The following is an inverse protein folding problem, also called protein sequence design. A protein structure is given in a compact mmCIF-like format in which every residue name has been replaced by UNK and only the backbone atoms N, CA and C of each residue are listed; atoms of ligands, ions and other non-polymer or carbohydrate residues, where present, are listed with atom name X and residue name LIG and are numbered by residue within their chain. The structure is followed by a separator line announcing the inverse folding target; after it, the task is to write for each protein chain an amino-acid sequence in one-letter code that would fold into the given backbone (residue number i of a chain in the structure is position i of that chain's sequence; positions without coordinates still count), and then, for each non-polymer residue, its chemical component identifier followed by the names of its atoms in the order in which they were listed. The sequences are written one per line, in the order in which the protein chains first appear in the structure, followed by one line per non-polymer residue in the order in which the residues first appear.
data_IF_793063860944
#
_entry.id   IF_793063860944
#
_cell.length_a   1.000
_cell.length_b   1.000
_cell.length_c   1.000
_cell.angle_alpha   90.00
_cell.angle_beta   90.00
_cell.angle_gamma   90.00
#
_symmetry.space_group_name_H-M   'P 1'
#
loop_
_entity.id
_entity.type
_entity.pdbx_description
1 polymer ?
#
# COMPACT_ATOMS: atom_id res chain seq x y z
N UNK A 1 -2.38 -12.21 -22.17
CA UNK A 1 -2.12 -10.64 -21.89
C UNK A 1 -1.81 -10.23 -20.65
N UNK A 2 -0.71 -9.86 -20.55
CA UNK A 2 0.12 -9.24 -19.47
C UNK A 2 -0.70 -7.99 -18.67
N UNK A 3 -0.94 -8.06 -17.62
CA UNK A 3 -1.17 -7.31 -16.43
C UNK A 3 -0.50 -5.88 -16.35
N UNK A 4 -0.46 -4.98 -16.73
CA UNK A 4 0.65 -3.85 -15.99
C UNK A 4 -0.11 -3.82 -15.10
N UNK A 5 0.18 -4.61 -14.24
CA UNK A 5 -0.13 -4.30 -12.43
C UNK A 5 1.57 -3.43 -12.25
N UNK A 6 1.30 -1.69 -12.03
CA UNK A 6 1.98 -1.15 -11.88
C UNK A 6 2.38 -1.18 -10.32
N UNK A 7 3.48 -1.67 -9.53
CA UNK A 7 4.11 -2.38 -8.65
C UNK A 7 4.85 -0.63 -8.24
N UNK A 8 4.41 -0.01 -6.96
CA UNK A 8 5.81 1.00 -7.11
C UNK A 8 6.96 0.92 -6.21
N UNK A 9 7.74 0.81 -6.67
CA UNK A 9 8.88 0.53 -5.78
C UNK A 9 9.20 1.71 -4.65
N UNK A 10 9.41 1.51 -3.86
CA UNK A 10 9.61 2.17 -2.56
C UNK A 10 11.22 1.64 -2.26
N UNK A 11 12.27 1.62 -2.34
CA UNK A 11 13.57 1.37 -1.98
C UNK A 11 13.72 0.97 -0.55
N UNK A 12 14.21 -0.02 -0.39
CA UNK A 12 14.94 -1.09 1.06
C UNK A 12 15.95 -0.71 0.78
N UNK A 13 16.28 0.29 2.15
CA UNK A 13 17.98 0.36 2.05
C UNK A 13 17.90 -0.40 2.95
N UNK A 14 18.56 -1.74 3.34
CA UNK A 14 19.20 -2.17 4.40
C UNK A 14 20.21 -1.66 5.02
N UNK A 15 19.78 -0.98 5.96
CA UNK A 15 20.87 -0.34 7.08
C UNK A 15 20.62 -1.23 8.03
N UNK A 16 22.17 -2.33 8.52
CA UNK A 16 22.78 -2.55 9.62
C UNK A 16 21.87 -2.04 10.66
N UNK A 17 21.26 -2.91 11.58
CA UNK A 17 21.43 -2.68 13.15
C UNK A 17 21.64 -0.64 13.75
N UNK A 18 21.18 -0.51 14.15
CA UNK A 18 21.27 0.44 15.35
C UNK A 18 19.65 0.01 16.49
N UNK A 19 20.08 -0.66 17.44
CA UNK A 19 19.63 -1.03 18.35
C UNK A 19 19.47 0.12 19.21
N UNK A 20 18.37 1.50 19.41
CA UNK A 20 17.79 1.92 20.22
C UNK A 20 16.58 2.36 20.45
N UNK A 21 15.94 1.73 21.42
CA UNK A 21 14.62 1.97 22.33
C UNK A 21 14.44 3.55 22.17
N UNK A 22 12.97 3.71 22.07
CA UNK A 22 12.62 5.10 22.67
C UNK A 22 11.34 5.59 21.92
N UNK A 23 10.04 5.52 21.93
CA UNK A 23 9.53 5.51 23.21
C UNK A 23 8.35 5.79 23.10
N UNK A 24 7.22 5.40 23.38
CA UNK A 24 5.89 5.37 23.38
C UNK A 24 5.23 6.92 23.23
N UNK A 25 3.75 6.63 22.31
CA UNK A 25 2.49 7.27 22.62
C UNK A 25 1.60 7.96 21.47
N UNK A 26 0.55 7.02 21.32
CA UNK A 26 -0.71 7.76 20.69
C UNK A 26 -1.97 7.00 20.24
N UNK A 27 -2.15 6.12 20.73
CA UNK A 27 -3.78 5.75 20.89
C UNK A 27 -5.04 6.47 19.89
N UNK A 28 -6.05 5.43 19.43
CA UNK A 28 -7.14 5.60 19.31
C UNK A 28 -7.82 4.01 18.75
N UNK A 29 -8.86 3.54 19.34
CA UNK A 29 -9.36 2.23 19.47
C UNK A 29 -9.92 1.88 18.27
N UNK A 30 -9.10 0.33 18.27
CA UNK A 30 -9.34 -1.04 16.87
C UNK A 30 -8.28 -1.33 16.99
N UNK A 31 -8.98 -2.76 16.57
CA UNK A 31 -7.92 -4.00 16.41
C UNK A 31 -6.49 -3.71 16.67
N UNK A 32 -5.95 -3.67 17.77
CA UNK A 32 -4.21 -3.49 18.06
C UNK A 32 -2.66 -3.96 17.33
N UNK A 33 -3.48 -4.58 16.25
CA UNK A 33 -3.07 -5.20 14.93
C UNK A 33 -3.12 -4.55 13.39
N UNK A 34 -4.13 -3.47 13.51
CA UNK A 34 -4.13 -2.73 11.87
C UNK A 34 -4.64 -1.58 12.74
N UNK A 35 -3.55 -0.76 12.34
CA UNK A 35 -3.13 0.74 13.04
C UNK A 35 -3.01 1.61 11.51
N UNK A 36 -3.84 2.52 11.41
CA UNK A 36 -3.61 3.67 10.51
C UNK A 36 -2.79 4.77 10.33
N UNK A 37 -2.23 5.03 9.77
CA UNK A 37 -1.39 5.91 9.82
C UNK A 37 -1.73 7.54 8.97
N UNK A 38 -2.47 8.31 9.72
CA UNK A 38 -2.92 9.77 8.63
C UNK A 38 -1.56 10.57 8.48
N UNK A 39 -0.46 10.35 9.45
CA UNK A 39 0.32 11.14 8.66
C UNK A 39 1.21 10.99 7.59
N UNK A 40 1.65 9.36 7.22
CA UNK A 40 2.05 9.40 6.33
C UNK A 40 0.78 9.49 5.00
N UNK A 41 -0.05 9.41 5.23
CA UNK A 41 -1.26 9.19 4.10
C UNK A 41 -1.54 11.06 3.64
N UNK A 42 -1.07 11.68 5.07
CA UNK A 42 -0.92 13.41 4.24
C UNK A 42 0.53 13.90 3.72
N UNK A 43 1.12 13.05 4.10
CA UNK A 43 2.65 13.29 3.10
C UNK A 43 2.62 12.74 2.08
N UNK A 44 1.68 11.47 1.80
CA UNK A 44 1.60 11.16 0.08
C UNK A 44 0.24 11.84 -0.40
N UNK A 45 -0.73 12.45 0.17
CA UNK A 45 -1.69 13.07 -0.31
C UNK A 45 -1.07 15.13 -0.52
N UNK A 46 0.04 15.66 -0.10
CA UNK A 46 0.44 16.53 -0.23
C UNK A 46 1.22 16.64 -1.35
N UNK A 47 1.92 15.20 -1.94
CA UNK A 47 2.88 14.90 -2.66
C UNK A 47 1.90 14.59 -4.37
N UNK A 48 0.61 14.60 -3.91
CA UNK A 48 -0.28 13.90 -5.48
C UNK A 48 -0.94 15.16 -5.33
N UNK A 49 -1.47 16.13 -4.66
CA UNK A 49 -2.22 17.40 -4.75
C UNK A 49 -1.93 18.31 -6.23
N UNK A 50 -0.78 18.17 -6.84
CA UNK A 50 -0.94 18.85 -8.24
C UNK A 50 -0.80 17.75 -9.25
N UNK A 51 -1.02 16.82 -9.23
CA UNK A 51 -1.12 15.81 -9.88
C UNK A 51 -2.56 14.58 -9.78
N UNK A 52 -3.39 15.13 -9.19
CA UNK A 52 -4.98 14.56 -8.83
C UNK A 52 -5.97 15.36 -7.81
N UNK A 53 -7.08 14.58 -7.81
CA UNK A 53 -7.95 14.67 -7.05
C UNK A 53 -8.08 13.58 -6.09
N UNK A 54 -8.17 13.92 -4.61
CA UNK A 54 -8.04 13.09 -3.76
C UNK A 54 -9.99 12.92 -3.66
N UNK A 55 -10.39 11.47 -3.26
CA UNK A 55 -11.40 10.86 -3.42
C UNK A 55 -11.64 9.69 -2.02
N UNK A 56 -12.75 9.87 -1.24
CA UNK A 56 -13.11 9.33 0.07
C UNK A 56 -14.41 8.12 -0.46
N UNK A 57 -14.54 6.76 -0.90
CA UNK A 57 -15.44 6.44 -1.00
C UNK A 57 -16.00 4.79 0.04
N UNK A 58 -16.60 4.71 0.62
CA UNK A 58 -16.71 3.90 1.60
C UNK A 58 -16.47 2.47 1.44
N UNK A 59 -17.36 2.26 0.14
CA UNK A 59 -16.87 0.71 -0.75
C UNK A 59 -14.99 0.42 -0.55
N UNK A 60 -14.76 1.25 -1.36
CA UNK A 60 -12.93 0.91 -1.20
C UNK A 60 -12.47 1.05 0.24
N UNK A 61 -12.98 1.99 1.20
CA UNK A 61 -12.34 1.56 2.39
C UNK A 61 -12.57 0.61 2.88
N UNK A 62 -13.87 -0.12 2.90
CA UNK A 62 -13.75 -1.61 3.43
C UNK A 62 -13.26 -2.49 3.01
N UNK A 63 -12.94 -2.72 1.47
CA UNK A 63 -12.24 -3.32 0.58
C UNK A 63 -11.19 -3.52 1.42
N UNK A 64 -10.44 -1.54 1.30
CA UNK A 64 -8.69 -2.14 2.05
C UNK A 64 -8.83 -2.52 3.23
N UNK A 65 -9.61 -2.47 4.37
CA UNK A 65 -9.72 -2.94 5.83
C UNK A 65 -9.75 -4.65 5.56
N UNK A 66 -10.56 -5.02 4.73
CA UNK A 66 -10.78 -6.33 4.40
C UNK A 66 -9.40 -6.97 3.94
N UNK A 67 -8.49 -6.73 3.08
CA UNK A 67 -7.54 -6.72 2.90
C UNK A 67 -6.34 -6.93 3.95
N UNK A 68 -5.96 -5.60 4.79
CA UNK A 68 -5.31 -5.52 5.50
C UNK A 68 -5.79 -5.95 6.75
N UNK A 69 -6.97 -6.92 7.14
CA UNK A 69 -7.21 -8.27 8.10
C UNK A 69 -6.13 -9.96 7.35
N UNK A 70 -6.65 -9.27 6.03
CA UNK A 70 -5.96 -11.21 5.39
C UNK A 70 -4.31 -10.91 5.89
N UNK A 71 -4.24 -9.45 5.59
CA UNK A 71 -2.59 -9.96 5.85
C UNK A 71 -2.29 -10.16 6.90
N UNK A 72 -3.12 -9.18 7.78
CA UNK A 72 -2.67 -9.65 9.36
C UNK A 72 -2.79 -10.77 9.95
N UNK A 73 -3.28 -12.03 8.89
CA UNK A 73 -2.88 -13.64 9.27
C UNK A 73 -1.32 -13.69 9.19
N UNK A 74 -0.62 -13.55 8.44
CA UNK A 74 0.94 -13.48 8.47
C UNK A 74 1.63 -12.90 7.19
N UNK A 75 1.47 -11.54 7.81
CA UNK A 75 2.25 -10.09 7.13
C UNK A 75 3.73 -10.77 6.30
N UNK A 76 4.32 -11.14 6.97
CA UNK A 76 6.27 -12.04 6.73
C UNK A 76 5.67 -12.25 5.74
N UNK A 77 4.79 -13.10 5.14
CA UNK A 77 4.61 -13.85 3.93
C UNK A 77 4.38 -13.43 3.08
N UNK A 78 3.46 -12.36 2.95
CA UNK A 78 2.67 -11.44 2.01
C UNK A 78 4.27 -9.93 2.20
N UNK A 79 4.89 -9.80 2.82
CA UNK A 79 6.11 -8.86 2.32
C UNK A 79 7.45 -9.76 1.65
N UNK A 80 7.35 -11.09 2.18
CA UNK A 80 8.84 -11.99 1.19
C UNK A 80 7.76 -12.33 -0.14
N UNK A 81 6.58 -12.81 0.03
CA UNK A 81 6.06 -12.73 -1.42
C UNK A 81 6.06 -11.08 -2.60
N UNK A 82 5.98 -10.17 -1.68
CA UNK A 82 6.25 -8.91 -2.68
C UNK A 82 7.70 -8.47 -2.99
N UNK A 83 8.34 -8.67 -2.15
CA UNK A 83 9.65 -8.92 -2.46
C UNK A 83 10.27 -9.90 -3.70
N UNK A 84 9.71 -11.07 -3.62
CA UNK A 84 10.11 -12.55 -4.94
C UNK A 84 9.50 -11.74 -6.08
N UNK A 85 8.16 -11.04 -5.94
CA UNK A 85 7.66 -10.11 -6.80
C UNK A 85 8.74 -8.95 -8.00
N UNK A 86 8.90 -8.33 -6.79
CA UNK A 86 10.12 -7.53 -7.34
C UNK A 86 11.32 -7.75 -7.71
N UNK A 87 11.79 -8.77 -6.96
CA UNK A 87 12.99 -9.41 -8.03
C UNK A 87 12.68 -10.09 -9.12
N UNK A 88 11.73 -10.00 -9.57
CA UNK A 88 11.14 -10.90 -10.90
C UNK A 88 11.27 -12.67 -10.76
N UNK A 89 11.40 -12.96 -9.46
CA UNK A 89 11.48 -14.15 -8.97
C UNK A 89 10.17 -15.19 -10.15
N UNK A 90 10.20 -16.76 -10.22
CA UNK A 90 9.12 -17.18 -10.18
C UNK A 90 8.05 -16.64 -9.56
N UNK A 91 6.79 -17.26 -10.03
CA UNK A 91 5.55 -17.08 -10.41
C UNK A 91 5.02 -17.76 -8.63
N UNK A 92 5.22 -19.34 -8.37
CA UNK A 92 5.13 -19.52 -7.24
C UNK A 92 5.90 -18.64 -6.00
N UNK A 93 6.83 -18.04 -5.39
CA UNK A 93 7.38 -16.97 -4.77
C UNK A 93 6.33 -15.81 -4.40
N UNK A 94 6.20 -15.43 -5.43
CA UNK A 94 5.17 -13.98 -5.75
C UNK A 94 3.91 -14.63 -5.63
N UNK A 95 3.47 -15.76 -5.84
CA UNK A 95 1.52 -15.54 -6.14
C UNK A 95 1.16 -15.59 -4.72
N UNK A 96 1.56 -15.13 -3.73
CA UNK A 96 0.23 -14.60 -2.70
C UNK A 96 0.29 -13.30 -2.60
N UNK A 97 1.45 -12.14 -3.10
CA UNK A 97 1.50 -10.86 -3.68
C UNK A 97 0.16 -10.70 -5.01
N UNK A 98 0.79 -11.50 -5.81
CA UNK A 98 -0.28 -11.46 -7.27
C UNK A 98 -1.74 -11.19 -6.87
N UNK A 99 -1.68 -12.50 -5.94
CA UNK A 99 -3.63 -13.09 -6.00
C UNK A 99 -4.05 -11.61 -5.15
N UNK A 100 -3.16 -10.96 -4.28
CA UNK A 100 -3.98 -10.11 -3.54
C UNK A 100 -4.31 -8.70 -3.90
N UNK A 101 -3.52 -8.23 -4.90
CA UNK A 101 -3.20 -7.35 -5.91
C UNK A 101 -4.14 -7.40 -6.57
N UNK A 102 -4.51 -8.63 -7.55
CA UNK A 102 -5.83 -9.24 -8.49
C UNK A 102 -7.31 -9.09 -7.57
N UNK A 103 -7.24 -9.49 -6.10
CA UNK A 103 -8.25 -9.26 -5.76
C UNK A 103 -8.64 -8.37 -5.05
N UNK A 104 -7.63 -6.78 -4.88
CA UNK A 104 -8.33 -5.73 -4.73
C UNK A 104 -8.36 -5.05 -5.54
N UNK A 105 -8.17 -4.96 -7.22
CA UNK A 105 -8.12 -5.25 -8.05
C UNK A 105 -9.55 -4.96 -8.59
N UNK A 106 -9.99 -6.18 -8.82
CA UNK A 106 -11.60 -6.68 -8.60
C UNK A 106 -12.35 -6.12 -8.27
N UNK A 107 -12.03 -6.03 -6.74
CA UNK A 107 -13.07 -5.13 -5.70
C UNK A 107 -13.19 -4.00 -5.72
N UNK A 108 -12.03 -3.39 -6.44
CA UNK A 108 -12.32 -1.86 -6.78
C UNK A 108 -13.14 -1.53 -7.81
N UNK A 109 -12.85 -2.30 -8.90
CA UNK A 109 -13.14 -2.25 -9.94
C UNK A 109 -14.93 -2.10 -10.00
N UNK A 110 -15.21 -2.90 -8.87
CA UNK A 110 -16.54 -3.46 -8.82
C UNK A 110 -17.16 -2.19 -8.20
N UNK A 111 -16.33 -1.55 -6.97
CA UNK A 111 -16.81 -0.56 -6.11
C UNK A 111 -16.69 0.57 -7.08
N UNK A 112 -16.53 0.91 -7.81
CA UNK A 112 -16.07 2.01 -8.59
C UNK A 112 -17.03 2.15 -9.92
N UNK A 113 -17.22 1.17 -10.51
CA UNK A 113 -17.72 1.13 -11.61
C UNK A 113 -16.54 0.99 -12.87
N UNK A 114 -15.37 0.87 -12.97
CA UNK A 114 -14.11 1.35 -13.50
C UNK A 114 -13.30 -0.30 -13.78
N UNK A 115 -12.70 -0.10 -14.83
CA UNK A 115 -12.13 -0.97 -15.39
C UNK A 115 -10.81 -0.91 -15.09
N UNK A 116 -9.80 -2.04 -14.95
CA UNK A 116 -8.15 -1.65 -14.91
C UNK A 116 -8.28 -1.91 -15.94
N UNK A 117 -8.16 -2.14 -16.94
CA UNK A 117 -7.96 -1.96 -18.47
C UNK A 117 -7.93 -0.59 -18.82
N UNK A 118 -8.87 0.25 -18.35
CA UNK A 118 -9.16 1.33 -19.42
C UNK A 118 -8.93 2.76 -18.09
N UNK A 119 -9.13 2.23 -17.19
CA UNK A 119 -9.75 3.92 -16.47
C UNK A 119 -9.55 3.57 -14.89
N UNK A 120 -9.03 2.28 -14.07
CA UNK A 120 -8.73 2.16 -12.72
C UNK A 120 -7.07 1.81 -12.67
N UNK A 121 -6.45 1.85 -11.59
CA UNK A 121 -5.50 1.12 -11.24
C UNK A 121 -5.08 1.07 -9.68
N UNK A 122 -4.57 -0.04 -9.56
CA UNK A 122 -4.64 -0.25 -8.13
C UNK A 122 -2.85 -0.57 -7.67
N UNK A 123 -2.69 0.16 -6.19
CA UNK A 123 -1.15 -0.06 -6.10
C UNK A 123 -0.96 -0.32 -4.34
N UNK A 124 -0.55 -1.27 -4.88
CA UNK A 124 -0.26 -1.97 -3.23
C UNK A 124 1.63 -1.86 -3.00
N UNK A 125 1.83 -2.02 -1.68
CA UNK A 125 3.30 -1.62 -1.51
C UNK A 125 3.10 -2.07 -0.13
N UNK A 126 4.41 -2.95 -0.15
CA UNK A 126 4.57 -3.00 1.82
C UNK A 126 6.17 -2.56 1.56
N UNK A 127 6.67 -2.03 3.06
CA UNK A 127 7.51 -1.72 3.67
C UNK A 127 7.88 -2.86 5.13
N UNK A 128 9.45 -2.69 5.46
CA UNK A 128 9.85 -3.16 6.63
C UNK A 128 8.99 -2.36 7.74
N UNK A 129 8.29 -3.50 9.05
CA UNK A 129 6.89 -2.88 9.51
C UNK A 129 8.14 -2.37 10.84
N UNK A 130 9.45 -2.78 11.15
CA UNK A 130 10.40 -1.87 12.02
C UNK A 130 10.75 -0.32 11.76
N UNK A 131 10.53 0.04 10.32
CA UNK A 131 10.47 1.49 10.22
C UNK A 131 9.50 1.92 10.94
N UNK A 132 9.94 3.35 11.31
CA UNK A 132 8.80 4.18 11.82
C UNK A 132 8.28 5.22 10.78
N UNK A 133 7.26 5.86 10.95
CA UNK A 133 6.77 7.09 9.93
C UNK A 133 7.46 7.81 9.18
N UNK A 134 8.33 8.25 10.16
CA UNK A 134 9.43 8.99 9.26
C UNK A 134 10.45 8.71 8.19
N UNK A 135 10.75 7.64 8.57
CA UNK A 135 11.64 6.82 8.16
C UNK A 135 10.85 6.21 6.61
N UNK A 136 9.58 5.67 6.81
CA UNK A 136 8.87 5.70 5.76
C UNK A 136 8.38 6.80 4.61
N UNK A 137 8.40 8.19 5.44
CA UNK A 137 7.66 9.44 4.36
C UNK A 137 9.38 9.56 3.81
N UNK A 138 10.31 9.32 4.69
CA UNK A 138 11.49 9.55 3.47
C UNK A 138 12.08 8.96 3.08
N UNK A 139 11.70 7.50 2.99
CA UNK A 139 12.00 6.82 2.04
C UNK A 139 10.35 6.79 0.53
N UNK A 140 9.39 7.03 1.24
CA UNK A 140 8.41 7.77 -0.15
C UNK A 140 9.16 9.11 -0.85
N UNK A 141 9.57 9.76 -0.01
CA UNK A 141 9.96 11.10 -0.52
C UNK A 141 11.18 10.84 -1.60
N UNK A 142 12.00 9.86 -0.83
CA UNK A 142 13.61 9.69 -2.31
C UNK A 142 12.89 8.93 -3.52
N UNK A 143 11.50 8.23 -3.25
CA UNK A 143 11.35 7.39 -4.60
C UNK A 143 10.96 8.19 -5.48
N UNK A 144 11.16 8.63 -6.95
CA UNK A 144 10.84 9.08 -8.04
C UNK A 144 9.57 8.37 -8.59
N UNK A 145 8.25 8.30 -7.34
CA UNK A 145 7.10 7.71 -7.89
C UNK A 145 6.39 9.07 -8.71
N UNK A 146 6.34 9.05 -9.74
CA UNK A 146 5.72 10.36 -10.83
C UNK A 146 4.44 9.38 -11.10
N UNK A 147 3.49 9.70 -10.44
CA UNK A 147 2.02 9.07 -11.13
C UNK A 147 2.01 9.76 -12.50
N UNK A 148 2.50 9.31 -13.38
CA UNK A 148 2.14 9.78 -14.37
C UNK A 148 0.94 9.79 -15.01
N UNK A 149 0.82 11.07 -16.00
CA UNK A 149 -0.54 11.70 -16.48
C UNK A 149 -0.94 11.22 -17.46
N UNK A 150 -1.61 10.42 -18.29
CA UNK A 150 -2.37 10.86 -19.38
C UNK A 150 -3.55 11.73 -19.89
N UNK A 151 -3.06 13.05 -20.03
CA UNK A 151 -3.80 14.15 -20.51
C UNK A 151 -4.83 14.92 -19.31
N UNK A 152 -5.49 13.91 -18.30
CA UNK A 152 -6.45 14.02 -17.49
C UNK A 152 -5.95 14.08 -16.04
N UNK A 153 -6.65 14.80 -15.13
CA UNK A 153 -5.59 14.90 -13.46
C UNK A 153 -7.04 13.79 -13.04
N UNK A 154 -6.17 12.62 -13.05
CA UNK A 154 -6.48 11.46 -12.02
C UNK A 154 -7.53 11.71 -10.46
N UNK A 155 -8.34 11.03 -10.69
CA UNK A 155 -9.02 10.50 -8.93
C UNK A 155 -8.23 9.50 -8.25
N UNK A 156 -7.63 9.89 -6.92
CA UNK A 156 -6.77 9.23 -6.04
C UNK A 156 -7.56 8.78 -4.80
N UNK A 157 -7.34 7.29 -4.35
CA UNK A 157 -7.55 7.27 -2.81
C UNK A 157 -6.31 6.73 -2.58
N UNK A 158 -5.47 7.09 -1.15
CA UNK A 158 -4.27 6.59 -0.30
C UNK A 158 -4.50 5.84 1.14
N UNK A 159 -4.17 5.00 1.48
CA UNK A 159 -4.30 4.48 2.85
C UNK A 159 -3.07 3.52 3.24
N UNK A 160 -2.57 3.75 4.71
CA UNK A 160 -1.41 3.21 4.74
C UNK A 160 -1.78 2.89 6.58
N UNK A 161 -1.45 1.40 6.71
CA UNK A 161 -1.40 0.81 7.71
C UNK A 161 -0.15 0.32 8.13
N UNK A 162 -0.09 0.22 9.10
CA UNK A 162 1.08 -0.58 10.06
C UNK A 162 0.48 -1.93 10.33
N UNK A 163 0.68 -2.99 10.07
CA UNK A 163 -0.52 -4.50 9.97
C UNK A 163 0.72 -5.30 10.74
N UNK A 164 0.25 -5.64 11.68
CA UNK A 164 0.90 -7.04 12.91
C UNK A 164 0.23 -8.12 12.57
N UNK A 165 0.79 -9.28 13.22
CA UNK A 165 -0.12 -10.43 13.57
C UNK A 165 -0.60 -10.74 14.68
N UNK A 166 -1.93 -11.10 14.66
CA UNK A 166 -1.95 -11.47 16.27
C UNK A 166 -1.81 -12.04 16.91
N UNK A 167 -1.11 -13.34 16.46
CA UNK A 167 -0.18 -14.33 17.15
C UNK A 167 1.30 -14.19 17.12
N UNK A 168 1.74 -13.06 16.80
CA UNK A 168 3.45 -12.73 16.61
C UNK A 168 3.23 -11.18 16.35
N UNK A 169 3.31 -10.13 17.51
CA UNK A 169 3.55 -8.66 17.03
C UNK A 169 5.25 -8.70 16.99
N UNK A 170 5.74 -9.74 16.63
CA UNK A 170 7.42 -9.34 15.59
C UNK A 170 6.85 -9.40 14.46
N UNK A 171 5.96 -10.21 13.68
CA UNK A 171 5.74 -10.35 12.55
C UNK A 171 4.93 -9.27 12.67
N UNK A 172 5.06 -8.27 11.27
CA UNK A 172 4.75 -6.80 11.09
C UNK A 172 5.13 -6.22 9.76
N UNK A 173 4.26 -5.51 8.81
CA UNK A 173 4.94 -4.75 7.81
C UNK A 173 3.99 -3.13 7.90
N UNK A 174 4.03 -2.91 7.19
CA UNK A 174 3.65 -1.44 6.67
C UNK A 174 3.05 -1.37 5.06
N UNK A 175 1.62 -1.77 5.10
CA UNK A 175 1.12 -1.87 3.70
C UNK A 175 0.46 -0.13 3.80
N UNK A 176 0.54 0.07 1.87
CA UNK A 176 0.44 1.08 1.32
C UNK A 176 -0.46 0.86 0.22
N UNK A 177 -1.74 1.61 0.15
CA UNK A 177 -2.87 1.28 -0.43
C UNK A 177 -3.14 2.42 -1.66
N UNK A 178 -2.87 2.12 -2.99
CA UNK A 178 -3.20 3.55 -3.88
C UNK A 178 -4.31 2.63 -4.69
N UNK A 179 -5.54 4.19 -4.69
CA UNK A 179 -6.60 3.41 -5.92
C UNK A 179 -6.65 4.78 -6.47
N UNK A 180 -6.36 4.49 -7.86
CA UNK A 180 -6.49 5.50 -9.45
C UNK A 180 -7.67 5.75 -9.89
N UNK A 181 -8.18 6.34 -10.38
CA UNK A 181 -9.02 6.29 -11.79
C UNK A 181 -9.25 7.86 -12.15
N UNK A 182 -9.36 7.24 -13.59
CA UNK A 182 -9.43 8.54 -15.12
C UNK A 182 -11.02 8.78 -14.98
N UNK A 183 -11.75 10.02 -15.41
CA UNK A 183 -12.85 10.02 -15.72
C UNK A 183 -12.38 10.43 -17.67
N UNK A 184 -12.96 9.20 -17.95
CA UNK A 184 -12.83 9.31 -19.69
C UNK A 184 -13.84 10.23 -20.14
N UNK A 185 -13.17 11.20 -20.58
CA UNK A 185 -14.03 12.26 -21.27
C UNK A 185 -14.96 11.65 -22.81
#
# INVERSE_FOLDING_TARGET
MKRLVAVLLAGVMALTMLTACGGGSGSGGGNDFIDRSSSIEEALNARMASSGTPFNNGDVNAIIEAISQKISEKPGEYYESALAYKDNESAPAATLFINLVDELGKNCETALNKSLEENLGVVLSFMDGSMTEEQIISSLNSSNTTFGAPSSTPYYCVRVYHIANPANADDNLWAIFGVIYYELS
#
